data_IF_580556513271
#
_entry.id   IF_580556513271
#
_cell.length_a   1.000
_cell.length_b   1.000
_cell.length_c   1.000
_cell.angle_alpha   90.00
_cell.angle_beta   90.00
_cell.angle_gamma   90.00
#
_symmetry.space_group_name_H-M   'P 1'
#
loop_
_entity.id
_entity.type
_entity.pdbx_description
1 polymer ?
#
# COMPACT_ATOMS: atom_id res chain seq x y z
N UNK A 1 -3.51 -3.78 24.58
CA UNK A 1 -3.27 -4.05 23.19
C UNK A 1 -3.68 -5.86 22.72
N UNK A 2 -3.61 -6.63 23.59
CA UNK A 2 -3.75 -7.76 22.83
C UNK A 2 -5.00 -8.18 23.33
N UNK A 3 -5.49 -7.74 24.39
CA UNK A 3 -7.28 -7.99 24.34
C UNK A 3 -7.65 -7.56 23.03
N UNK A 4 -7.39 -6.17 22.95
CA UNK A 4 -8.32 -5.53 21.47
C UNK A 4 -7.94 -6.20 20.18
N UNK A 5 -7.09 -6.99 19.49
CA UNK A 5 -6.17 -8.10 18.85
C UNK A 5 -7.05 -9.14 18.94
N UNK A 6 -7.21 -9.62 20.56
CA UNK A 6 -8.06 -10.62 20.79
C UNK A 6 -9.52 -10.77 19.88
N UNK A 7 -10.08 -9.83 20.46
CA UNK A 7 -12.01 -9.80 20.38
C UNK A 7 -12.50 -8.93 19.09
N UNK A 8 -11.34 -8.49 17.93
CA UNK A 8 -11.83 -8.05 16.36
C UNK A 8 -10.88 -8.71 15.66
N UNK A 9 -10.15 -9.77 15.93
CA UNK A 9 -9.51 -10.21 14.86
C UNK A 9 -8.99 -12.15 14.60
N UNK A 10 -9.18 -12.71 16.33
CA UNK A 10 -9.12 -13.70 16.71
C UNK A 10 -10.59 -14.55 17.16
N UNK A 11 -10.56 -13.89 18.57
CA UNK A 11 -12.25 -14.39 18.58
C UNK A 11 -13.31 -13.82 18.17
N UNK A 12 -13.22 -13.27 16.90
CA UNK A 12 -14.21 -12.46 16.34
C UNK A 12 -15.69 -13.49 15.88
N UNK A 13 -16.79 -13.62 16.31
CA UNK A 13 -18.18 -14.30 15.39
C UNK A 13 -18.26 -13.53 14.73
N UNK A 14 -18.06 -14.45 13.72
CA UNK A 14 -18.35 -14.51 12.43
C UNK A 14 -19.33 -15.52 11.79
N UNK A 15 -20.66 -14.74 10.94
CA UNK A 15 -21.68 -15.64 10.37
C UNK A 15 -21.17 -17.16 9.33
N UNK A 16 -21.14 -18.21 9.32
CA UNK A 16 -20.63 -19.39 8.69
C UNK A 16 -20.65 -19.05 7.51
N UNK A 17 -21.42 -18.46 6.87
CA UNK A 17 -22.25 -18.24 5.43
C UNK A 17 -22.06 -16.89 4.98
N UNK A 18 -20.81 -16.18 5.06
CA UNK A 18 -20.06 -15.08 4.64
C UNK A 18 -19.89 -15.24 2.94
N UNK A 19 -20.17 -14.55 2.25
CA UNK A 19 -19.78 -14.57 0.84
C UNK A 19 -18.28 -13.89 0.52
N UNK A 20 -17.99 -14.07 -0.92
CA UNK A 20 -16.61 -13.64 -1.48
C UNK A 20 -16.66 -11.91 -1.16
N UNK A 21 -18.11 -11.28 -1.43
CA UNK A 21 -17.82 -10.03 -0.91
C UNK A 21 -17.00 -9.56 0.23
N UNK A 22 -17.33 -10.39 1.41
CA UNK A 22 -16.69 -10.34 2.55
C UNK A 22 -15.12 -9.56 2.46
N UNK A 23 -14.89 -10.49 1.62
CA UNK A 23 -13.35 -10.48 1.93
C UNK A 23 -13.21 -8.96 1.21
N UNK A 24 -13.77 -7.84 0.59
CA UNK A 24 -13.29 -6.87 -0.04
C UNK A 24 -12.89 -6.02 1.47
N UNK A 25 -13.07 -5.82 2.62
CA UNK A 25 -12.40 -5.35 3.35
C UNK A 25 -11.42 -5.40 4.07
N UNK A 26 -11.35 -6.12 3.62
CA UNK A 26 -9.41 -7.15 4.34
C UNK A 26 -8.41 -6.58 3.31
N UNK A 27 -8.81 -7.35 1.70
CA UNK A 27 -8.65 -6.87 0.73
C UNK A 27 -8.07 -4.93 0.60
N UNK A 28 -9.03 -3.89 0.70
CA UNK A 28 -8.93 -2.45 1.28
C UNK A 28 -8.05 -2.44 2.01
N UNK A 29 -8.19 -2.95 3.21
CA UNK A 29 -6.90 -2.83 4.37
C UNK A 29 -5.65 -3.18 3.75
N UNK A 30 -5.30 -4.21 3.17
CA UNK A 30 -4.10 -4.44 2.82
C UNK A 30 -3.56 -3.28 0.96
N UNK A 31 -4.47 -3.07 0.62
CA UNK A 31 -3.95 -2.08 -0.20
C UNK A 31 -3.70 -0.98 -0.11
N UNK A 32 -4.53 -0.25 1.64
CA UNK A 32 -3.86 1.29 1.97
C UNK A 32 -2.65 0.67 2.45
N UNK A 33 -2.05 -0.41 3.70
CA UNK A 33 -0.88 -0.71 3.67
C UNK A 33 0.04 -0.61 2.64
N UNK A 34 -0.02 -1.48 1.88
CA UNK A 34 0.51 -1.65 0.21
C UNK A 34 0.94 0.00 -0.29
N UNK A 35 0.03 0.92 -0.41
CA UNK A 35 0.02 2.24 -0.58
C UNK A 35 0.72 3.60 -0.02
N UNK A 36 0.47 2.86 1.26
CA UNK A 36 1.81 3.74 2.24
C UNK A 36 2.86 3.64 2.16
N UNK A 37 2.80 2.22 2.62
CA UNK A 37 4.59 1.80 2.19
C UNK A 37 5.30 2.29 0.91
N UNK A 38 5.08 2.11 -0.02
CA UNK A 38 5.09 2.26 -1.93
C UNK A 38 5.45 3.70 -1.52
N UNK A 39 4.12 4.46 -1.54
CA UNK A 39 4.58 5.85 -1.19
C UNK A 39 6.02 6.40 -0.39
N UNK A 40 5.65 5.90 0.77
CA UNK A 40 6.60 6.41 1.74
C UNK A 40 7.77 6.21 0.86
N UNK A 41 8.50 5.34 -0.02
CA UNK A 41 9.34 4.74 -0.63
C UNK A 41 9.92 5.95 -1.80
N UNK A 42 8.39 6.11 -2.47
CA UNK A 42 8.48 7.20 -3.53
C UNK A 42 8.80 8.18 -3.10
N UNK A 43 8.21 8.77 -2.20
CA UNK A 43 8.15 9.86 -1.43
C UNK A 43 9.80 10.38 -0.89
N UNK A 44 10.53 9.18 -0.55
CA UNK A 44 12.03 9.83 -0.76
C UNK A 44 12.97 9.78 -1.79
N UNK A 45 12.25 9.75 -2.77
CA UNK A 45 13.23 9.83 -3.80
C UNK A 45 12.40 11.07 -5.18
N UNK A 46 11.25 11.53 -4.52
CA UNK A 46 10.49 11.85 -5.41
C UNK A 46 10.64 13.59 -5.21
N UNK A 47 11.21 14.54 -6.02
CA UNK A 47 10.86 16.10 -5.65
C UNK A 47 9.60 16.30 -6.09
N UNK A 48 8.88 17.53 -5.48
CA UNK A 48 7.79 18.67 -5.48
C UNK A 48 8.00 19.96 -6.34
N UNK A 49 8.64 20.13 -7.15
CA UNK A 49 8.88 21.27 -7.84
C UNK A 49 9.18 20.94 -9.60
N UNK A 50 8.35 22.01 -9.96
CA UNK A 50 8.09 21.84 -11.16
C UNK A 50 8.80 21.91 -12.63
N UNK A 51 10.18 21.68 -11.88
CA UNK A 51 11.21 21.97 -13.23
C UNK A 51 11.50 20.60 -12.62
N UNK A 52 11.65 20.01 -12.20
CA UNK A 52 11.80 18.42 -11.39
C UNK A 52 11.16 17.07 -11.19
N UNK A 53 9.99 17.67 -11.39
CA UNK A 53 9.11 16.66 -10.89
C UNK A 53 9.04 15.45 -11.56
N UNK A 54 9.39 15.78 -12.94
CA UNK A 54 8.97 14.33 -14.07
C UNK A 54 10.65 13.62 -14.07
N UNK A 55 11.63 14.12 -13.80
CA UNK A 55 12.89 13.95 -13.92
C UNK A 55 13.01 12.90 -13.14
N UNK A 56 12.30 13.59 -11.38
CA UNK A 56 12.94 12.85 -10.14
C UNK A 56 11.64 11.20 -10.43
N UNK A 57 10.81 11.15 -11.19
CA UNK A 57 10.21 10.29 -11.20
C UNK A 57 10.87 8.74 -12.27
N UNK A 58 11.43 9.57 -13.41
CA UNK A 58 12.31 9.13 -14.25
C UNK A 58 13.68 8.60 -13.62
N UNK A 59 14.04 9.14 -12.59
CA UNK A 59 15.29 8.42 -11.58
C UNK A 59 15.11 7.42 -11.06
N UNK A 60 13.61 7.54 -10.10
CA UNK A 60 12.69 6.10 -9.42
C UNK A 60 13.21 5.03 -10.27
N UNK A 61 12.35 5.20 -11.74
CA UNK A 61 12.35 4.56 -12.65
C UNK A 61 13.35 3.38 -12.89
N UNK A 62 14.41 4.68 -12.91
CA UNK A 62 15.81 3.65 -13.81
C UNK A 62 17.08 3.73 -12.96
N UNK A 63 17.34 4.87 -11.77
CA UNK A 63 18.45 4.93 -10.99
C UNK A 63 18.26 3.99 -9.72
N UNK A 64 17.12 4.12 -8.95
CA UNK A 64 17.03 3.72 -7.85
C UNK A 64 16.31 1.90 -7.54
N UNK A 65 17.28 1.52 -6.89
CA UNK A 65 17.06 0.07 -6.77
C UNK A 65 15.56 -0.89 -6.66
N UNK A 66 15.14 -1.19 -7.46
CA UNK A 66 13.87 -1.46 -7.85
C UNK A 66 12.76 -0.61 -7.71
N UNK A 67 12.87 0.48 -7.91
CA UNK A 67 12.10 1.65 -7.98
C UNK A 67 11.25 1.75 -9.46
N UNK A 68 11.49 0.87 -10.11
CA UNK A 68 10.50 0.52 -11.01
C UNK A 68 9.58 -0.22 -10.68
N UNK A 69 9.48 -1.36 -10.11
CA UNK A 69 8.38 -2.21 -9.32
C UNK A 69 7.81 -1.23 -8.05
N UNK A 70 8.15 -0.80 -7.21
CA UNK A 70 8.01 0.14 -6.60
C UNK A 70 6.99 1.16 -6.87
N UNK A 71 7.10 1.91 -7.91
CA UNK A 71 6.73 2.85 -8.77
C UNK A 71 5.40 2.39 -9.39
N UNK A 72 5.60 0.98 -10.30
CA UNK A 72 4.18 0.52 -10.49
C UNK A 72 3.36 -0.34 -10.04
N UNK A 73 3.97 -1.11 -8.77
CA UNK A 73 3.13 -1.35 -7.52
C UNK A 73 2.24 -0.21 -6.63
N UNK A 74 2.93 0.81 -6.73
CA UNK A 74 1.58 1.84 -6.41
C UNK A 74 1.04 3.14 -6.86
N UNK A 75 1.07 2.66 -8.67
CA UNK A 75 0.50 3.24 -9.53
C UNK A 75 -0.81 1.95 -10.20
N UNK A 76 -0.73 0.81 -10.18
CA UNK A 76 -1.90 0.24 -9.99
C UNK A 76 -2.64 -0.30 -8.63
N UNK A 77 -1.80 0.27 -7.63
CA UNK A 77 -2.24 -0.82 -6.36
C UNK A 77 -3.80 0.77 -6.15
#
# INVERSE_FOLDING_TARGET
>A
LIKIINHSFIDLPTPSNISAWWNFGSLLGICLILQILTGLFLAMHYTPDTMTAFSSVAHICRDVNYGWIIRYLHANG
#
